data_IF_582206359081
#
_entry.id   IF_582206359081
#
_cell.length_a   1.000
_cell.length_b   1.000
_cell.length_c   1.000
_cell.angle_alpha   90.00
_cell.angle_beta   90.00
_cell.angle_gamma   90.00
#
_symmetry.space_group_name_H-M   'P 1'
#
loop_
_entity.id
_entity.type
_entity.pdbx_description
1 polymer ?
#
# COMPACT_ATOMS: atom_id res chain seq x y z
N UNK A 1 -11.82 2.96 12.66
CA UNK A 1 -12.00 3.59 11.53
C UNK A 1 -10.34 4.25 11.33
N UNK A 2 -9.72 3.58 10.59
CA UNK A 2 -8.02 3.96 10.53
C UNK A 2 -7.83 5.03 10.08
N UNK A 3 -7.01 6.15 10.40
CA UNK A 3 -7.05 7.48 9.34
C UNK A 3 -6.19 7.45 8.52
N UNK A 4 -6.00 7.63 7.56
CA UNK A 4 -4.85 7.81 6.53
C UNK A 4 -3.39 7.94 6.91
N UNK A 5 -3.19 8.19 8.00
CA UNK A 5 -1.93 8.48 8.61
C UNK A 5 -1.08 7.28 9.12
N UNK A 6 -2.19 6.64 9.83
CA UNK A 6 -1.94 5.34 9.99
C UNK A 6 -1.56 3.65 9.05
N UNK A 7 -2.68 4.71 8.24
CA UNK A 7 -3.19 3.69 6.91
C UNK A 7 -1.03 3.68 6.19
N UNK A 8 -0.57 5.12 5.95
CA UNK A 8 0.39 4.91 5.11
C UNK A 8 1.85 4.66 5.78
N UNK A 9 1.90 4.90 7.23
CA UNK A 9 2.40 4.67 7.69
C UNK A 9 2.96 2.79 7.89
N UNK A 10 1.84 2.28 8.13
CA UNK A 10 1.63 0.97 7.81
C UNK A 10 2.21 0.16 6.68
N UNK A 11 1.43 0.58 4.99
CA UNK A 11 1.95 0.69 3.80
C UNK A 11 3.60 0.73 3.79
N UNK A 12 3.65 1.65 4.40
CA UNK A 12 5.73 2.52 4.04
C UNK A 12 6.11 1.22 5.10
N UNK A 13 5.90 0.53 6.18
CA UNK A 13 6.57 -0.52 6.81
C UNK A 13 6.84 -1.98 6.52
N UNK A 14 5.13 -1.80 5.14
CA UNK A 14 4.85 -3.37 5.06
C UNK A 14 6.07 -3.49 3.62
N UNK A 15 6.01 -2.28 2.93
CA UNK A 15 6.81 -1.97 1.48
C UNK A 15 8.47 -1.98 2.11
N UNK A 16 8.87 -1.36 2.71
CA UNK A 16 10.21 -2.08 3.24
C UNK A 16 10.23 -3.11 3.26
N UNK A 17 9.50 -4.01 4.20
CA UNK A 17 9.51 -5.47 4.28
C UNK A 17 9.90 -6.19 2.82
N UNK A 18 9.01 -6.04 1.89
CA UNK A 18 9.15 -6.17 0.69
C UNK A 18 9.97 -6.15 0.23
N UNK A 19 10.23 -5.03 0.26
CA UNK A 19 11.91 -4.25 -0.71
C UNK A 19 12.94 -5.07 -0.05
N UNK A 20 12.85 -5.41 1.16
CA UNK A 20 14.26 -6.11 1.32
C UNK A 20 14.23 -7.73 1.12
N UNK A 21 12.99 -8.76 1.36
CA UNK A 21 12.96 -9.65 0.72
C UNK A 21 13.63 -9.73 -0.59
N UNK A 22 12.49 -9.23 -1.64
CA UNK A 22 12.83 -8.87 -2.79
C UNK A 22 14.54 -8.58 -3.08
N UNK A 23 14.93 -7.69 -2.43
CA UNK A 23 16.59 -7.66 -2.50
C UNK A 23 17.47 -8.79 -2.00
N UNK A 24 16.91 -9.38 -0.81
CA UNK A 24 18.10 -10.42 -0.17
C UNK A 24 17.94 -11.92 -0.65
N UNK A 25 16.59 -12.04 -1.03
CA UNK A 25 16.11 -13.33 -1.00
C UNK A 25 16.31 -14.01 -2.67
N UNK A 26 15.35 -12.75 -3.68
CA UNK A 26 15.00 -13.05 -5.06
C UNK A 26 15.95 -12.05 -5.73
N UNK A 27 17.26 -11.67 -5.70
CA UNK A 27 18.10 -11.14 -6.53
C UNK A 27 17.76 -9.80 -6.33
N UNK A 28 16.57 -9.04 -6.25
CA UNK A 28 16.51 -7.65 -6.33
C UNK A 28 17.22 -6.66 -6.23
N UNK A 29 17.14 -5.44 -7.10
CA UNK A 29 18.23 -4.35 -6.42
C UNK A 29 17.51 -3.20 -6.63
N UNK A 30 16.05 -2.84 -5.80
CA UNK A 30 15.61 -2.15 -5.31
C UNK A 30 15.81 -1.04 -4.21
N UNK A 31 15.39 0.32 -4.67
CA UNK A 31 15.87 1.19 -3.54
C UNK A 31 14.79 1.21 -2.67
N UNK A 32 15.09 0.52 -1.67
CA UNK A 32 13.98 0.62 -0.17
C UNK A 32 13.80 1.69 0.11
N UNK A 33 14.45 2.58 0.27
CA UNK A 33 14.73 4.29 1.15
C UNK A 33 13.37 4.85 0.01
N UNK A 34 13.77 4.86 -1.29
CA UNK A 34 13.03 5.74 -2.13
C UNK A 34 11.67 4.79 -2.57
N UNK A 35 11.42 3.45 -2.13
CA UNK A 35 10.35 3.14 -1.81
C UNK A 35 9.66 3.22 -0.74
N UNK A 36 10.53 3.50 0.32
CA UNK A 36 9.24 3.55 1.61
C UNK A 36 8.80 5.03 2.02
N UNK A 37 9.58 6.13 1.28
CA UNK A 37 9.28 8.09 1.44
C UNK A 37 8.34 7.72 0.39
N UNK A 38 8.48 7.11 -0.81
CA UNK A 38 7.18 7.30 -1.71
C UNK A 38 6.22 6.43 -1.69
N UNK A 39 6.06 5.55 -0.57
CA UNK A 39 4.72 4.97 0.44
C UNK A 39 4.31 5.53 1.30
N UNK A 40 5.23 6.83 2.19
CA UNK A 40 4.62 7.51 2.89
C UNK A 40 3.73 8.76 1.95
N UNK A 41 3.86 9.13 1.03
CA UNK A 41 3.47 10.00 0.16
C UNK A 41 2.19 9.37 -1.00
N UNK A 42 1.43 8.28 -0.55
CA UNK A 42 0.97 7.36 -1.73
C UNK A 42 -0.43 7.84 -1.77
N UNK A 43 -1.69 8.06 -0.70
CA UNK A 43 -2.70 8.71 -0.48
C UNK A 43 -2.37 10.53 -0.50
N UNK A 44 -1.22 10.91 -1.01
CA UNK A 44 -1.55 12.37 -0.48
C UNK A 44 -2.63 13.28 -1.05
N UNK A 45 -2.41 12.78 -2.56
CA UNK A 45 -3.83 13.63 -3.08
C UNK A 45 -5.47 13.19 -2.42
N UNK A 46 -5.34 12.00 -1.31
CA UNK A 46 -7.21 12.00 -0.78
C UNK A 46 -7.00 13.24 0.04
N UNK A 47 -5.95 14.01 0.58
CA UNK A 47 -6.14 15.28 1.25
C UNK A 47 -7.19 16.23 0.72
N UNK A 48 -7.30 15.92 -0.98
CA UNK A 48 -7.81 16.87 -2.01
C UNK A 48 -9.25 16.19 -2.30
N UNK A 49 -8.90 14.70 -2.56
CA UNK A 49 -10.15 14.25 -3.38
C UNK A 49 -10.95 13.59 -2.16
N UNK A 50 -10.76 13.55 -1.23
CA UNK A 50 -11.18 11.94 -0.35
C UNK A 50 -10.99 10.84 -0.58
N UNK A 51 -10.88 9.88 0.54
CA UNK A 51 -10.83 8.42 -0.13
C UNK A 51 -11.87 7.97 -0.69
N UNK A 52 -11.83 7.56 -1.58
CA UNK A 52 -12.89 6.76 -2.70
C UNK A 52 -13.17 5.09 -2.33
N UNK A 53 -13.99 4.57 -2.06
CA UNK A 53 -13.80 3.24 -1.68
C UNK A 53 -13.50 2.47 -2.95
N UNK A 54 -12.59 1.28 -3.12
CA UNK A 54 -12.05 0.73 -4.27
C UNK A 54 -13.17 0.26 -4.94
N UNK A 55 -14.23 -0.64 -4.68
CA UNK A 55 -15.11 -0.39 -5.55
C UNK A 55 -15.78 0.39 -6.35
N UNK A 56 -16.02 1.50 -5.81
CA UNK A 56 -16.08 2.83 -6.67
C UNK A 56 -14.88 2.76 -7.81
N UNK A 57 -13.47 3.28 -7.33
CA UNK A 57 -12.68 3.57 -7.91
C UNK A 57 -12.52 2.83 -9.53
N UNK A 58 -12.55 1.19 -9.28
CA UNK A 58 -12.85 -0.33 -10.60
C UNK A 58 -13.80 -0.37 -10.95
N UNK A 59 -15.03 0.28 -10.66
CA UNK A 59 -16.31 -0.16 -11.31
C UNK A 59 -16.54 -0.42 -12.79
N UNK A 60 -15.68 0.74 -13.63
CA UNK A 60 -15.96 0.61 -14.75
C UNK A 60 -14.60 1.33 -15.46
N UNK A 61 -14.23 1.26 -17.02
CA UNK A 61 -13.15 1.47 -17.11
C UNK A 61 -13.28 3.19 -17.09
N UNK A 62 -14.45 4.05 -17.57
CA UNK A 62 -14.50 5.48 -17.51
C UNK A 62 -14.31 5.86 -16.20
N UNK A 63 -15.28 5.68 -15.18
CA UNK A 63 -14.85 5.73 -13.96
C UNK A 63 -13.56 5.73 -13.71
N UNK A 64 -12.63 4.47 -13.66
CA UNK A 64 -11.46 4.43 -13.24
C UNK A 64 -10.55 5.59 -13.85
N UNK A 65 -11.02 6.06 -15.50
CA UNK A 65 -9.94 6.94 -16.08
C UNK A 65 -10.11 8.96 -15.54
N UNK A 66 -11.74 9.10 -14.76
CA UNK A 66 -12.04 10.02 -14.31
C UNK A 66 -11.41 10.32 -13.09
N UNK A 67 -11.76 8.79 -12.58
CA UNK A 67 -10.81 9.16 -10.89
C UNK A 67 -9.23 9.20 -11.02
N UNK A 68 -8.35 8.42 -12.33
CA UNK A 68 -7.13 8.83 -12.25
C UNK A 68 -6.61 10.26 -12.71
N UNK A 69 -7.75 10.61 -13.10
CA UNK A 69 -7.15 12.34 -13.87
C UNK A 69 -7.90 13.11 -12.71
N UNK A 70 -8.55 12.68 -11.91
CA UNK A 70 -8.81 14.13 -10.91
C UNK A 70 -7.21 13.54 -9.79
N UNK A 71 -7.39 12.57 -9.49
CA UNK A 71 -5.82 12.37 -8.37
C UNK A 71 -4.52 12.87 -8.83
N UNK A 72 -4.25 12.89 -10.39
CA UNK A 72 -2.88 13.88 -11.03
C UNK A 72 -2.93 14.90 -10.94
N UNK A 73 -4.74 15.44 -10.89
CA UNK A 73 -4.46 16.68 -10.85
C UNK A 73 -4.29 17.49 -9.25
N UNK A 74 -4.95 16.35 -8.05
CA UNK A 74 -4.63 16.53 -6.87
C UNK A 74 -3.00 16.31 -6.46
N UNK A 75 -2.34 15.70 -7.03
CA UNK A 75 -0.97 15.30 -6.76
C UNK A 75 -0.21 16.80 -7.49
N UNK A 76 -0.33 17.24 -8.70
CA UNK A 76 0.12 18.28 -9.55
C UNK A 76 -0.61 19.38 -8.41
N UNK A 77 -1.95 19.70 -7.80
CA UNK A 77 -1.92 20.93 -6.62
C UNK A 77 -0.91 21.01 -5.43
N UNK A 78 -1.06 19.95 -5.22
CA UNK A 78 -0.78 19.49 -3.74
C UNK A 78 0.99 20.25 -3.66
N UNK A 79 1.82 19.38 -4.91
CA UNK A 79 2.97 20.33 -5.23
C UNK A 79 3.25 21.31 -5.52
N UNK A 80 2.13 21.93 -5.83
CA UNK A 80 2.59 23.34 -6.25
C UNK A 80 2.27 24.63 -5.37
N UNK A 81 1.76 23.55 -4.01
CA UNK A 81 2.13 24.77 -2.82
C UNK A 81 3.08 24.67 -2.07
N UNK A 82 3.97 23.62 -2.41
CA UNK A 82 5.77 23.93 -2.02
C UNK A 82 6.32 25.04 -2.56
N UNK A 83 7.13 25.14 -1.36
CA UNK A 83 8.31 26.19 -2.36
C UNK A 83 9.06 25.97 -3.43
N UNK A 84 8.96 26.57 -4.34
CA UNK A 84 9.69 26.18 -5.48
C UNK A 84 10.89 25.76 -5.45
N UNK A 85 12.11 25.54 -4.58
CA UNK A 85 13.37 24.97 -4.69
C UNK A 85 12.81 23.34 -3.94
N UNK A 86 11.77 23.12 -3.53
CA UNK A 86 11.84 22.25 -3.09
C UNK A 86 10.82 21.12 -4.00
N UNK A 87 9.98 22.21 -5.02
CA UNK A 87 9.08 20.91 -5.65
C UNK A 87 9.98 19.93 -6.42
N UNK A 88 11.25 19.88 -6.92
CA UNK A 88 12.17 18.62 -7.32
C UNK A 88 12.16 17.52 -6.90
N UNK A 89 12.44 18.02 -5.34
CA UNK A 89 12.74 16.43 -4.39
C UNK A 89 10.77 15.79 -4.33
N UNK A 90 10.10 16.70 -3.81
CA UNK A 90 8.82 16.18 -3.38
C UNK A 90 8.63 15.58 -4.86
N UNK A 91 8.30 15.64 -5.95
CA UNK A 91 7.94 16.02 -7.65
C UNK A 91 8.17 13.57 -7.67
N UNK A 92 9.25 13.28 -7.25
CA UNK A 92 9.71 12.31 -7.56
C UNK A 92 9.00 10.90 -6.45
N UNK A 93 8.56 11.68 -5.42
CA UNK A 93 7.96 10.75 -4.33
C UNK A 93 6.51 11.15 -3.85
N UNK A 94 5.86 12.42 -4.70
CA UNK A 94 4.23 12.69 -4.56
C UNK A 94 3.47 12.37 -6.08
N UNK A 95 4.22 12.17 -7.39
CA UNK A 95 3.88 12.37 -8.37
C UNK A 95 3.63 10.99 -8.75
N UNK A 96 2.55 9.83 -8.60
CA UNK A 96 2.39 9.00 -9.18
C UNK A 96 3.83 8.34 -10.39
N UNK A 97 3.43 8.99 -11.12
CA UNK A 97 3.95 8.54 -12.96
C UNK A 97 5.48 8.82 -12.50
N UNK A 98 5.82 9.44 -11.88
CA UNK A 98 7.15 9.45 -11.41
C UNK A 98 8.19 8.91 -10.86
N UNK A 99 7.46 7.83 -9.76
CA UNK A 99 7.76 6.82 -9.11
C UNK A 99 7.88 5.88 -10.14
N UNK A 100 9.33 5.17 -10.09
CA UNK A 100 9.43 3.69 -10.72
C UNK A 100 8.68 2.85 -10.50
N UNK A 101 8.58 2.04 -11.80
CA UNK A 101 7.51 1.19 -12.11
C UNK A 101 7.58 0.12 -10.93
N UNK A 102 8.83 -0.45 -10.91
CA UNK A 102 8.92 -1.61 -9.80
C UNK A 102 8.82 -1.05 -8.27
N UNK A 103 8.72 0.25 -7.64
CA UNK A 103 8.84 1.01 -6.58
C UNK A 103 7.21 0.82 -6.80
N UNK A 104 6.49 1.14 -7.28
CA UNK A 104 4.94 1.11 -7.34
C UNK A 104 4.65 -0.18 -7.42
N UNK A 105 4.50 -0.96 -8.40
CA UNK A 105 4.62 -2.08 -8.35
C UNK A 105 4.56 -2.83 -6.46
N UNK A 106 5.40 -2.71 -5.56
CA UNK A 106 5.71 -2.73 -4.45
C UNK A 106 5.24 -2.60 -3.62
N UNK A 107 4.63 -0.68 -3.59
CA UNK A 107 4.05 0.13 -2.53
C UNK A 107 2.52 -0.57 -3.01
N UNK A 108 2.09 -0.95 -4.25
CA UNK A 108 0.67 -1.50 -4.40
C UNK A 108 0.40 -2.38 -3.91
N UNK A 109 1.34 -3.62 -3.50
CA UNK A 109 1.38 -5.01 -3.24
C UNK A 109 1.20 -4.27 -1.59
N UNK A 110 1.98 -3.46 -0.64
CA UNK A 110 2.05 -3.72 0.57
C UNK A 110 0.83 -2.82 0.92
N UNK A 111 -0.02 -1.87 -0.13
CA UNK A 111 -1.29 -1.24 0.36
C UNK A 111 -2.38 -2.34 0.40
N UNK A 112 -2.06 -3.71 -0.70
CA UNK A 112 -2.98 -4.42 -0.79
C UNK A 112 -3.26 -5.21 0.66
N UNK A 113 -1.74 -5.54 0.98
CA UNK A 113 -1.08 -6.26 1.94
C UNK A 113 -2.40 -5.72 3.72
N UNK A 114 -1.64 -4.15 3.50
CA UNK A 114 -2.66 -3.91 4.88
C UNK A 114 -3.68 -3.78 4.74
N UNK A 115 -4.53 -3.67 3.75
CA UNK A 115 -6.03 -3.74 3.50
C UNK A 115 -6.66 -5.66 4.00
N UNK A 116 -5.85 -6.58 3.41
CA UNK A 116 -5.85 -7.97 4.12
C UNK A 116 -5.49 -8.11 5.49
N UNK A 117 -4.68 -7.52 5.76
CA UNK A 117 -4.45 -7.43 7.33
C UNK A 117 -4.71 -6.85 8.32
N UNK A 118 -5.74 -5.84 8.06
CA UNK A 118 -7.44 -5.14 8.37
C UNK A 118 -8.27 -6.04 8.50
N UNK A 119 -8.19 -6.82 7.75
CA UNK A 119 -9.58 -7.69 7.57
C UNK A 119 -9.49 -8.82 8.27
N UNK A 120 -8.20 -9.19 8.46
CA UNK A 120 -8.00 -10.39 9.32
C UNK A 120 -7.92 -9.82 10.80
N UNK A 121 -7.60 -8.96 11.20
CA UNK A 121 -7.76 -7.80 12.54
C UNK A 121 -9.54 -8.22 12.93
N UNK A 122 -10.25 -7.77 12.12
CA UNK A 122 -11.65 -7.50 11.99
C UNK A 122 -11.99 -8.79 12.26
N UNK A 123 -12.04 -9.75 11.69
CA UNK A 123 -12.56 -11.42 12.04
C UNK A 123 -11.60 -11.79 12.70
N UNK A 124 -10.79 -11.24 13.53
CA UNK A 124 -10.15 -12.07 14.92
C UNK A 124 -10.80 -11.24 15.91
N UNK A 125 -11.30 -9.77 15.97
CA UNK A 125 -12.08 -9.42 16.51
C UNK A 125 -13.60 -9.80 16.88
N UNK A 126 -14.08 -10.47 15.97
CA UNK A 126 -15.16 -10.93 16.21
C UNK A 126 -16.32 -10.38 14.77
N UNK A 127 -15.90 -9.36 13.72
CA UNK A 127 -16.48 -8.74 12.80
C UNK A 127 -16.53 -9.83 11.68
N UNK A 128 -17.35 -10.74 11.63
CA UNK A 128 -17.39 -11.66 10.37
C UNK A 128 -17.76 -11.33 9.12
N UNK A 129 -18.10 -9.92 8.96
CA UNK A 129 -18.60 -9.30 7.63
C UNK A 129 -17.35 -9.05 6.43
N UNK A 130 -16.04 -8.95 7.24
CA UNK A 130 -14.75 -8.89 6.67
C UNK A 130 -14.02 -10.42 6.17
N UNK A 131 -14.91 -10.99 6.39
CA UNK A 131 -14.24 -12.64 6.04
C UNK A 131 -14.18 -12.69 4.49
N UNK A 132 -15.13 -12.31 4.29
CA UNK A 132 -15.48 -12.41 2.62
C UNK A 132 -14.22 -11.69 1.75
N UNK A 133 -14.17 -10.15 2.59
CA UNK A 133 -12.96 -9.71 1.86
C UNK A 133 -11.72 -9.97 1.98
N UNK A 134 -11.70 -10.56 3.07
CA UNK A 134 -10.21 -11.22 3.53
C UNK A 134 -9.80 -12.10 2.56
N UNK A 135 -10.79 -13.35 2.01
CA UNK A 135 -10.92 -14.12 1.55
C UNK A 135 -10.23 -13.93 -0.15
N UNK A 136 -11.14 -12.46 -0.85
CA UNK A 136 -10.94 -12.03 -1.69
C UNK A 136 -9.74 -11.31 -1.93
N UNK A 137 -9.10 -10.71 -1.10
CA UNK A 137 -7.99 -9.98 -1.19
C UNK A 137 -6.53 -10.70 -1.25
N UNK A 138 -6.65 -12.24 -0.47
CA UNK A 138 -5.83 -13.01 -0.53
C UNK A 138 -6.13 -13.97 -1.86
N UNK A 139 -6.54 -14.15 -2.20
CA UNK A 139 -6.58 -14.68 -3.30
C UNK A 139 -5.92 -13.53 -4.40
N UNK A 140 -6.13 -12.34 -4.52
CA UNK A 140 -5.61 -11.37 -5.37
C UNK A 140 -3.99 -11.49 -5.12
N UNK A 141 -4.04 -11.16 -3.69
CA UNK A 141 -2.09 -11.21 -3.21
C UNK A 141 -1.44 -12.48 -4.03
N UNK A 142 -2.52 -13.68 -3.83
CA UNK A 142 -1.82 -15.33 -3.73
C UNK A 142 -1.53 -15.26 -5.58
N UNK A 143 -2.33 -14.84 -6.37
CA UNK A 143 -2.00 -14.37 -7.92
C UNK A 143 -1.19 -13.50 -8.13
N UNK A 144 -0.82 -12.66 -7.82
CA UNK A 144 0.44 -12.05 -7.74
C UNK A 144 1.99 -12.66 -8.20
N UNK A 145 2.53 -12.04 -9.51
CA UNK A 145 3.78 -13.10 -9.66
C UNK A 145 5.17 -12.48 -9.10
N UNK A 146 4.59 -11.89 -7.75
CA UNK A 146 5.88 -10.91 -6.81
C UNK A 146 6.22 -12.09 -5.74
N UNK A 147 7.28 -12.74 -5.46
CA UNK A 147 7.98 -13.95 -5.03
C UNK A 147 7.76 -12.84 -3.74
N UNK A 148 7.87 -11.99 -3.20
CA UNK A 148 8.45 -11.09 -1.98
C UNK A 148 7.37 -11.34 -0.95
N UNK A 149 6.21 -11.14 -1.99
CA UNK A 149 4.41 -11.26 -1.43
C UNK A 149 4.21 -12.50 -0.92
N UNK A 150 4.45 -13.67 -2.02
CA UNK A 150 4.03 -14.56 -1.24
C UNK A 150 5.11 -14.85 -0.06
N UNK A 151 6.11 -15.02 0.14
CA UNK A 151 7.18 -14.78 1.14
C UNK A 151 6.56 -14.07 2.39
N UNK A 152 6.15 -13.12 2.40
CA UNK A 152 5.60 -12.04 3.42
C UNK A 152 4.61 -13.10 4.03
N UNK A 153 3.31 -13.66 3.31
CA UNK A 153 2.24 -13.81 3.30
C UNK A 153 2.46 -15.09 4.64
N UNK A 154 3.42 -15.98 3.91
CA UNK A 154 4.00 -17.62 4.48
C UNK A 154 4.32 -17.26 6.13
N UNK A 155 5.08 -15.85 5.83
CA UNK A 155 6.18 -16.07 7.15
C UNK A 155 5.38 -15.24 7.87
N UNK A 156 4.69 -13.97 7.97
CA UNK A 156 4.68 -12.83 8.67
C UNK A 156 2.44 -13.18 8.90
N UNK A 157 2.22 -12.90 8.18
CA UNK A 157 0.64 -13.05 8.25
C UNK A 157 -0.16 -14.04 9.05
N UNK A 158 0.47 -15.16 9.25
CA UNK A 158 0.32 -15.97 10.72
C UNK A 158 -0.09 -15.35 11.92
N UNK A 159 1.64 -14.98 11.88
CA UNK A 159 1.64 -14.06 13.40
C UNK A 159 0.81 -12.94 13.53
N UNK A 160 0.08 -12.31 12.62
CA UNK A 160 -1.21 -11.19 12.96
C UNK A 160 -2.15 -11.71 13.13
N UNK A 161 -2.39 -12.92 13.40
CA UNK A 161 -3.62 -13.60 14.37
C UNK A 161 -3.52 -14.28 15.58
N UNK A 162 -2.49 -13.50 15.95
CA UNK A 162 -1.75 -14.29 17.73
C UNK A 162 -2.19 -13.12 18.49
N UNK A 163 -2.40 -13.36 19.60
CA UNK A 163 -2.25 -11.99 20.75
C UNK A 163 -0.93 -11.93 21.09
N UNK A 164 -0.61 -10.98 21.67
CA UNK A 164 0.88 -10.79 22.17
C UNK A 164 1.29 -11.86 22.98
N UNK A 165 0.78 -12.58 23.72
CA UNK A 165 1.24 -13.53 24.23
C UNK A 165 1.35 -14.88 23.79
N UNK A 166 1.23 -14.95 22.89
CA UNK A 166 1.13 -15.97 21.90
C UNK A 166 2.63 -15.52 20.92
N UNK A 167 2.55 -14.51 20.65
CA UNK A 167 3.62 -13.87 19.60
C UNK A 167 5.31 -14.36 20.78
N UNK A 168 5.15 -13.64 21.85
CA UNK A 168 6.12 -14.14 22.70
C UNK A 168 6.53 -15.28 23.11
N UNK A 169 6.09 -16.19 22.67
CA UNK A 169 6.16 -17.92 23.04
C UNK A 169 6.69 -18.06 21.54
N UNK A 170 6.45 -17.75 20.11
CA UNK A 170 6.49 -18.32 18.95
C UNK A 170 8.73 -18.16 19.09
#
# INVERSE_FOLDING_TARGET
MENVMEHSWEVATISHALGLIRNRYFGGTLDVNAIVVAAMYHDCSEVITGDMPSPIKYHSAEITRAYQSIERQAEQELLSLLPEDLQGDYEAVMIEDKIPKEHRVVIKAADTISAYLKCQMEVSAGNSEFSKAAEDIKRKLEATDLPEVRYFLETFSPSYSLTLDELLKT
#
